data_IF_303410928021
#
_entry.id   IF_303410928021
#
_cell.length_a   1.000
_cell.length_b   1.000
_cell.length_c   1.000
_cell.angle_alpha   90.00
_cell.angle_beta   90.00
_cell.angle_gamma   90.00
#
_symmetry.space_group_name_H-M   'P 1'
#
loop_
_entity.id
_entity.type
_entity.pdbx_description
1 polymer ?
#
# COMPACT_ATOMS: atom_id res chain seq x y z
N UNK A 1 -31.73 20.71 -5.55
CA UNK A 1 -31.99 18.94 -5.19
C UNK A 1 -30.37 18.82 -5.85
N UNK A 2 -29.40 18.54 -3.92
CA UNK A 2 -28.50 18.14 -4.33
C UNK A 2 -28.45 16.71 -4.39
N UNK A 3 -28.42 15.93 -4.95
CA UNK A 3 -28.63 13.90 -4.34
C UNK A 3 -27.24 14.02 -3.50
N UNK A 4 -27.16 13.79 -2.26
CA UNK A 4 -25.62 12.99 -1.56
C UNK A 4 -25.74 11.93 -1.85
N UNK A 5 -24.66 11.55 -2.81
CA UNK A 5 -24.05 10.39 -3.27
C UNK A 5 -24.26 9.90 -1.89
N UNK A 6 -24.66 8.68 -1.68
CA UNK A 6 -24.61 7.95 -0.71
C UNK A 6 -23.29 7.29 -0.55
N UNK A 7 -22.63 7.80 0.18
CA UNK A 7 -20.87 6.82 -0.23
C UNK A 7 -21.21 5.38 1.05
N UNK A 8 -21.00 4.53 0.20
CA UNK A 8 -21.34 3.23 1.01
C UNK A 8 -19.88 2.82 1.37
N UNK A 9 -19.43 2.99 3.22
CA UNK A 9 -18.13 2.02 3.61
C UNK A 9 -18.47 0.64 4.14
N UNK A 10 -17.63 0.20 3.43
CA UNK A 10 -17.51 -1.49 3.72
C UNK A 10 -16.53 -1.78 5.34
N UNK A 11 -16.67 -2.87 5.72
CA UNK A 11 -16.12 -3.22 7.58
C UNK A 11 -15.84 -4.56 6.94
N UNK A 12 -14.03 -4.67 7.58
CA UNK A 12 -13.24 -6.25 7.64
C UNK A 12 -13.07 -6.79 6.29
N UNK A 13 -12.07 -7.29 6.13
CA UNK A 13 -11.60 -7.85 4.92
C UNK A 13 -10.70 -9.01 5.44
N UNK A 14 -11.35 -9.81 6.38
CA UNK A 14 -10.66 -10.79 7.57
C UNK A 14 -10.84 -12.00 6.84
N UNK A 15 -9.77 -12.78 6.05
CA UNK A 15 -9.69 -13.84 5.27
C UNK A 15 -10.74 -13.43 3.63
N UNK A 16 -10.64 -12.51 3.25
CA UNK A 16 -10.69 -12.04 1.93
C UNK A 16 -8.89 -11.52 1.12
N UNK A 17 -9.74 -11.36 -0.41
CA UNK A 17 -8.40 -11.11 -1.39
C UNK A 17 -9.55 -9.96 -2.12
N UNK A 18 -8.88 -8.40 -2.04
CA UNK A 18 -8.97 -7.76 -3.49
C UNK A 18 -8.71 -8.40 -4.59
N UNK A 19 -9.18 -7.87 -5.67
CA UNK A 19 -9.16 -8.43 -6.99
C UNK A 19 -9.10 -7.65 -8.01
N UNK A 20 -8.69 -7.06 -8.57
CA UNK A 20 -8.56 -6.23 -9.54
C UNK A 20 -8.11 -6.63 -10.91
N UNK A 21 -9.64 -7.04 -11.42
CA UNK A 21 -9.25 -8.04 -12.61
C UNK A 21 -8.97 -7.68 -13.81
N UNK A 22 -9.05 -6.05 -14.37
CA UNK A 22 -8.77 -5.06 -15.29
C UNK A 22 -7.84 -4.09 -15.23
N UNK A 23 -7.16 -3.59 -16.08
CA UNK A 23 -6.66 -2.56 -16.60
C UNK A 23 -7.58 -1.41 -16.51
N UNK A 24 -7.41 -0.48 -15.40
CA UNK A 24 -8.78 0.32 -15.77
C UNK A 24 -8.22 1.93 -15.31
N UNK A 25 -8.70 3.28 -15.50
CA UNK A 25 -8.19 4.15 -15.09
C UNK A 25 -9.67 5.01 -13.94
N UNK A 26 -10.39 3.62 -12.95
CA UNK A 26 -11.44 3.95 -12.49
C UNK A 26 -11.77 3.25 -11.54
N UNK A 27 -11.18 1.92 -11.47
CA UNK A 27 -11.03 0.99 -10.44
C UNK A 27 -10.13 1.02 -9.58
N UNK A 28 -10.40 1.27 -8.50
CA UNK A 28 -9.79 1.09 -7.03
C UNK A 28 -10.60 0.74 -4.93
N UNK A 29 -9.83 0.67 -4.61
CA UNK A 29 -9.94 0.93 -2.68
C UNK A 29 -9.65 1.79 -2.11
N UNK A 30 -10.77 2.81 -1.96
CA UNK A 30 -10.04 3.95 -0.67
C UNK A 30 -10.77 3.11 0.62
N UNK A 31 -9.34 3.55 1.24
CA UNK A 31 -8.99 2.68 3.16
C UNK A 31 -9.41 4.32 3.69
N UNK A 32 -9.95 3.61 4.88
CA UNK A 32 -10.18 4.47 5.80
C UNK A 32 -9.08 4.64 7.20
N UNK A 33 -8.24 5.76 6.94
CA UNK A 33 -7.15 5.05 8.51
C UNK A 33 -8.23 5.08 9.66
N UNK A 34 -7.59 4.03 10.82
CA UNK A 34 -8.03 4.70 12.19
C UNK A 34 -7.73 5.76 12.71
N UNK A 35 -6.41 6.07 12.58
CA UNK A 35 -5.62 7.12 12.85
C UNK A 35 -5.45 7.92 12.11
N UNK A 36 -4.50 9.64 12.41
CA UNK A 36 -3.77 10.57 10.91
C UNK A 36 -3.14 9.44 10.55
N UNK A 37 -2.50 10.00 9.20
CA UNK A 37 -1.59 9.49 8.79
C UNK A 37 -0.05 10.39 9.11
N UNK A 38 -0.30 11.30 10.19
CA UNK A 38 0.85 12.20 10.56
C UNK A 38 2.10 11.58 11.32
N UNK A 39 2.88 10.95 10.22
CA UNK A 39 3.53 9.93 10.33
C UNK A 39 5.37 10.50 11.01
N UNK A 40 5.98 9.88 11.41
CA UNK A 40 7.24 9.80 12.10
C UNK A 40 8.26 8.36 11.26
N UNK A 41 7.24 7.26 11.58
CA UNK A 41 7.77 6.21 11.10
C UNK A 41 6.39 5.05 11.07
N UNK A 42 6.67 4.72 10.08
CA UNK A 42 5.98 3.24 9.77
C UNK A 42 6.50 1.88 9.68
N UNK A 43 5.39 1.02 9.58
CA UNK A 43 5.68 -0.23 9.42
C UNK A 43 4.29 -0.62 8.14
N UNK A 44 4.66 -0.80 6.67
CA UNK A 44 3.75 -0.96 6.25
C UNK A 44 4.00 -2.25 5.69
N UNK A 45 2.75 -3.50 5.66
CA UNK A 45 2.67 -4.89 4.96
C UNK A 45 1.75 -5.38 4.27
N UNK A 46 1.82 -5.93 2.75
CA UNK A 46 0.42 -6.58 2.53
C UNK A 46 1.21 -7.71 1.53
N UNK A 47 0.38 -8.39 1.42
CA UNK A 47 0.54 -9.55 -0.23
C UNK A 47 -0.24 -8.92 -0.99
N UNK A 48 0.70 -9.44 -2.24
CA UNK A 48 0.66 -8.87 -3.75
C UNK A 48 0.96 -10.37 -4.58
N UNK A 49 0.01 -10.38 -5.53
CA UNK A 49 0.10 -11.06 -6.38
C UNK A 49 -0.28 -10.53 -8.09
N UNK A 50 0.57 -10.48 -8.89
CA UNK A 50 0.11 -10.20 -10.10
C UNK A 50 0.58 -10.81 -11.58
N UNK A 51 -0.08 -10.92 -12.07
CA UNK A 51 0.53 -11.59 -13.87
C UNK A 51 1.16 -10.26 -14.92
N UNK A 52 1.03 -9.08 -14.32
CA UNK A 52 1.40 -8.10 -15.40
C UNK A 52 2.74 -7.90 -15.39
N UNK A 53 3.64 -8.05 -16.70
CA UNK A 53 4.78 -7.76 -16.92
C UNK A 53 5.62 -7.16 -15.88
N UNK A 54 7.02 -7.48 -16.09
CA UNK A 54 8.11 -6.62 -14.80
C UNK A 54 7.97 -5.02 -15.68
N UNK A 55 8.19 -5.13 -16.67
CA UNK A 55 8.38 -3.61 -17.13
C UNK A 55 7.19 -2.62 -17.04
N UNK A 56 6.02 -3.18 -16.65
CA UNK A 56 4.54 -2.83 -16.51
C UNK A 56 5.21 -2.12 -15.16
N UNK A 57 4.97 -0.48 -15.12
CA UNK A 57 4.81 0.10 -13.66
C UNK A 57 3.20 0.45 -13.01
N UNK A 58 3.50 -0.04 -12.03
CA UNK A 58 1.87 -0.60 -10.96
C UNK A 58 2.16 0.48 -9.83
N UNK A 59 1.17 0.52 -9.16
CA UNK A 59 1.24 1.48 -8.06
C UNK A 59 0.69 -0.23 -6.97
N UNK A 60 1.24 -0.05 -6.19
CA UNK A 60 1.01 -0.80 -4.90
C UNK A 60 0.39 -0.45 -3.48
N UNK A 61 0.28 0.78 -3.44
CA UNK A 61 -0.04 2.27 -2.34
C UNK A 61 0.14 3.00 -2.70
N UNK A 62 -1.18 4.47 -2.43
CA UNK A 62 -0.90 5.66 -3.21
C UNK A 62 -1.58 5.91 -1.19
N UNK A 63 -1.03 7.48 -1.07
CA UNK A 63 -1.15 8.40 0.32
C UNK A 63 -0.90 9.37 -0.61
N UNK A 64 -2.06 10.28 -0.81
CA UNK A 64 -1.90 11.48 -1.39
C UNK A 64 -2.84 12.71 -0.38
N UNK A 65 -2.14 13.87 0.11
CA UNK A 65 -3.01 14.78 0.40
C UNK A 65 -3.30 15.61 -1.11
N UNK A 66 -4.18 16.64 -0.31
CA UNK A 66 -4.31 18.14 -1.72
C UNK A 66 -3.80 18.42 -2.47
N UNK A 67 -1.99 18.49 -2.01
CA UNK A 67 -0.75 19.02 -2.37
C UNK A 67 0.03 18.11 -3.02
N UNK A 68 0.42 16.86 -2.72
CA UNK A 68 1.65 15.96 -2.40
C UNK A 68 0.72 14.70 -2.40
N UNK A 69 2.05 13.44 -3.37
CA UNK A 69 1.83 12.62 -3.11
C UNK A 69 2.65 11.90 -1.48
N UNK A 70 2.31 12.07 -0.40
CA UNK A 70 2.74 11.80 0.49
C UNK A 70 3.42 10.33 0.76
N UNK A 71 2.88 9.53 -0.03
CA UNK A 71 3.64 8.02 0.55
C UNK A 71 2.74 7.23 -0.47
N UNK A 72 4.00 6.99 -1.56
CA UNK A 72 3.41 5.83 -2.72
C UNK A 72 4.09 5.07 -3.30
N UNK A 73 3.70 3.61 -3.18
CA UNK A 73 4.76 2.45 -3.25
C UNK A 73 4.78 1.61 -4.91
N UNK A 74 5.53 1.84 -5.76
CA UNK A 74 5.72 0.87 -6.68
C UNK A 74 6.36 -0.30 -7.31
N UNK A 75 6.01 -0.81 -8.12
CA UNK A 75 7.15 -1.13 -8.89
C UNK A 75 7.09 -0.74 -10.24
N UNK A 76 8.37 -0.12 -10.36
CA UNK A 76 9.00 0.93 -11.51
C UNK A 76 9.08 -0.14 -12.95
N UNK A 77 8.86 0.70 -14.05
CA UNK A 77 9.16 0.31 -15.28
C UNK A 77 10.54 -0.90 -15.64
N UNK A 78 11.82 -0.93 -14.91
CA UNK A 78 12.66 -1.30 -15.06
C UNK A 78 12.85 -2.73 -13.46
N UNK A 79 10.86 -3.11 -13.07
CA UNK A 79 10.99 -3.88 -12.13
C UNK A 79 11.94 -3.49 -10.65
N UNK A 80 12.78 -2.10 -10.53
CA UNK A 80 12.32 -1.83 -9.16
C UNK A 80 11.12 -1.58 -8.53
N UNK A 81 11.40 -1.64 -6.98
CA UNK A 81 10.17 -1.81 -6.18
C UNK A 81 10.93 -0.21 -5.61
N UNK A 82 9.94 0.81 -5.43
CA UNK A 82 10.53 2.09 -4.42
C UNK A 82 9.06 2.30 -3.68
N UNK A 83 9.52 3.73 -3.14
CA UNK A 83 8.24 4.26 -2.39
C UNK A 83 9.00 5.77 -2.51
N UNK A 84 8.07 6.67 -2.88
CA UNK A 84 8.23 8.19 -2.66
C UNK A 84 7.45 8.54 -1.48
N UNK A 85 7.77 9.77 -1.05
CA UNK A 85 7.18 10.98 -0.19
C UNK A 85 7.83 12.23 -0.73
N UNK A 86 6.75 12.73 -1.07
CA UNK A 86 6.48 14.37 -1.65
C UNK A 86 8.28 14.55 -2.02
N UNK A 87 7.86 13.99 -3.44
CA UNK A 87 9.22 14.56 -4.51
C UNK A 87 10.16 13.11 -5.17
N UNK A 88 10.98 12.94 -4.38
CA UNK A 88 12.34 12.13 -4.91
C UNK A 88 11.67 10.89 -4.07
N UNK A 89 12.13 9.52 -4.73
CA UNK A 89 11.85 8.64 -4.55
C UNK A 89 12.94 7.58 -4.17
N UNK A 90 12.95 6.65 -3.54
CA UNK A 90 14.26 5.37 -3.14
C UNK A 90 14.00 3.97 -3.91
N UNK A 91 14.90 3.42 -4.39
CA UNK A 91 14.73 2.47 -5.31
C UNK A 91 15.28 0.97 -5.17
N UNK A 92 15.10 0.12 -5.17
CA UNK A 92 15.61 -1.35 -4.43
C UNK A 92 15.15 -2.39 -5.36
N UNK A 93 16.02 -3.28 -5.55
CA UNK A 93 16.17 -4.52 -6.55
C UNK A 93 15.51 -5.56 -5.89
N UNK A 94 14.18 -5.80 -5.54
CA UNK A 94 14.05 -6.79 -5.01
C UNK A 94 13.48 -8.13 -6.19
N UNK A 95 13.28 -9.49 -5.59
CA UNK A 95 12.89 -10.07 -6.11
C UNK A 95 11.35 -9.93 -6.79
N UNK A 96 11.14 -10.14 -8.54
CA UNK A 96 9.69 -9.98 -9.62
C UNK A 96 8.83 -10.53 -8.42
N UNK A 97 7.39 -9.60 -8.47
CA UNK A 97 6.55 -9.83 -8.25
C UNK A 97 5.85 -10.93 -9.06
N UNK A 98 4.91 -12.07 -8.98
CA UNK A 98 4.90 -12.68 -9.54
C UNK A 98 2.80 -13.31 -9.48
N UNK A 99 2.33 -14.43 -10.25
CA UNK A 99 1.39 -14.84 -10.09
C UNK A 99 1.36 -15.34 -8.48
N UNK A 100 2.06 -16.08 -8.04
CA UNK A 100 1.96 -16.34 -6.28
C UNK A 100 2.14 -15.33 -5.75
N UNK A 101 1.44 -15.27 -4.15
CA UNK A 101 1.28 -14.42 -3.23
C UNK A 101 2.79 -14.06 -3.00
N UNK A 102 3.33 -12.89 -2.96
CA UNK A 102 4.73 -12.18 -2.25
C UNK A 102 4.05 -11.43 -1.05
N UNK A 103 4.69 -11.81 0.23
CA UNK A 103 4.70 -10.98 1.20
C UNK A 103 5.56 -9.83 1.44
N UNK A 104 5.10 -8.34 1.45
CA UNK A 104 6.00 -7.48 0.87
C UNK A 104 5.83 -6.53 2.29
N UNK A 105 6.81 -6.01 2.87
CA UNK A 105 6.46 -4.94 3.79
C UNK A 105 7.71 -4.10 3.95
N UNK A 106 7.56 -2.44 3.75
CA UNK A 106 8.52 -1.66 3.90
C UNK A 106 8.16 -1.04 5.64
N UNK A 107 9.38 -0.89 5.74
CA UNK A 107 9.69 0.12 6.63
C UNK A 107 10.54 1.34 6.67
N UNK A 108 10.20 2.58 7.66
CA UNK A 108 10.67 3.76 7.65
C UNK A 108 10.96 4.64 8.64
N UNK A 109 11.88 5.05 9.28
CA UNK A 109 11.45 5.92 10.69
C UNK A 109 12.24 7.19 10.15
N UNK A 110 12.02 8.56 10.86
CA UNK A 110 12.08 9.96 10.19
C UNK A 110 13.34 10.27 11.25
N UNK A 111 13.73 9.89 12.23
CA UNK A 111 14.85 9.99 13.32
C UNK A 111 16.43 9.50 12.38
N UNK A 112 16.15 8.17 11.49
CA UNK A 112 17.94 8.25 11.35
C UNK A 112 17.33 8.54 9.67
N UNK A 113 15.97 8.45 9.25
CA UNK A 113 15.96 8.11 7.50
C UNK A 113 16.06 6.57 7.03
N UNK A 114 16.06 5.63 8.07
CA UNK A 114 16.30 4.19 7.78
C UNK A 114 15.31 3.70 6.89
N UNK A 115 15.59 3.34 6.19
CA UNK A 115 14.38 2.30 4.91
C UNK A 115 14.99 1.00 4.81
N UNK A 116 14.06 0.24 4.69
CA UNK A 116 14.23 -0.81 3.94
C UNK A 116 12.50 -2.50 3.64
N UNK A 117 12.76 -2.78 2.58
CA UNK A 117 12.33 -3.68 1.97
C UNK A 117 12.12 -4.99 2.88
N UNK A 118 11.00 -5.83 3.02
CA UNK A 118 11.39 -6.85 3.74
C UNK A 118 10.02 -8.05 2.55
N UNK A 119 10.78 -8.93 1.91
CA UNK A 119 10.43 -9.90 1.10
C UNK A 119 9.96 -11.39 1.42
N UNK A 120 9.58 -11.61 1.92
CA UNK A 120 9.20 -13.16 2.37
C UNK A 120 9.81 -13.21 3.85
N UNK A 121 9.22 -12.36 4.34
CA UNK A 121 10.18 -12.02 5.82
C UNK A 121 11.73 -11.97 6.03
N UNK A 122 12.14 -11.35 4.76
CA UNK A 122 13.52 -10.91 5.02
C UNK A 122 13.91 -9.68 4.28
N UNK A 123 14.85 -9.10 4.72
CA UNK A 123 15.42 -7.80 5.17
C UNK A 123 16.26 -7.26 3.87
N UNK A 124 16.03 -6.39 3.20
CA UNK A 124 16.35 -5.76 1.58
C UNK A 124 18.28 -5.04 3.23
N UNK A 125 19.05 -4.61 1.94
CA UNK A 125 19.61 -3.57 2.52
C UNK A 125 19.27 -2.41 2.90
N UNK A 126 19.59 -1.72 4.13
CA UNK A 126 19.33 -0.52 4.79
C UNK A 126 19.47 0.74 3.38
N UNK A 127 18.37 1.94 3.15
CA UNK A 127 19.05 3.01 2.56
C UNK A 127 18.50 4.08 3.51
N UNK A 128 19.12 5.39 3.40
CA UNK A 128 18.90 6.14 4.32
C UNK A 128 18.08 7.06 3.36
N UNK A 129 16.97 7.89 3.53
CA UNK A 129 15.70 8.29 3.10
C UNK A 129 15.28 9.14 3.78
N UNK A 130 15.27 10.71 3.49
CA UNK A 130 14.85 11.84 4.21
C UNK A 130 14.34 12.00 5.58
N UNK A 131 15.76 11.62 5.83
CA UNK A 131 16.08 11.97 7.80
C UNK A 131 15.33 13.48 7.82
N UNK A 132 14.55 12.95 9.15
CA UNK A 132 13.48 14.12 9.50
C UNK A 132 12.39 14.60 9.16
N UNK A 133 11.68 13.98 8.00
CA UNK A 133 10.92 14.16 7.00
C UNK A 133 9.61 13.87 7.95
N UNK A 134 8.66 13.90 8.01
CA UNK A 134 7.64 13.96 8.60
C UNK A 134 6.14 14.00 7.25
N UNK A 135 5.40 12.70 7.59
CA UNK A 135 4.00 12.09 6.28
C UNK A 135 3.04 13.27 6.88
N UNK A 136 2.51 14.04 6.00
CA UNK A 136 1.24 14.96 6.41
C UNK A 136 0.00 14.21 6.62
N UNK A 137 -0.68 14.81 7.57
CA UNK A 137 -2.30 14.42 7.41
C UNK A 137 -3.35 14.99 6.09
N UNK A 138 -4.44 14.16 6.44
CA UNK A 138 -5.47 14.55 6.03
C UNK A 138 -5.29 14.39 4.49
N UNK A 139 -4.53 13.32 4.32
CA UNK A 139 -4.64 12.22 2.78
C UNK A 139 -5.73 11.76 2.51
N UNK A 140 -6.12 10.80 1.42
CA UNK A 140 -6.49 10.09 1.15
C UNK A 140 -5.60 8.90 0.63
N UNK A 141 -5.84 7.40 1.29
CA UNK A 141 -5.09 6.25 0.63
C UNK A 141 -6.40 5.66 -0.04
N UNK A 142 -5.32 5.05 -1.74
CA UNK A 142 -6.00 4.38 -2.77
C UNK A 142 -5.31 3.03 -2.86
N UNK A 143 -5.79 2.34 -2.91
CA UNK A 143 -5.35 0.86 -3.25
C UNK A 143 -6.02 0.53 -5.27
N UNK A 144 -5.22 0.31 -6.27
CA UNK A 144 -4.84 0.03 -7.63
C UNK A 144 -5.25 0.98 -8.17
N UNK A 145 -4.70 2.18 -8.00
CA UNK A 145 -5.07 3.38 -8.71
C UNK A 145 -3.87 4.78 -7.99
N UNK A 146 -3.11 5.27 -8.97
CA UNK A 146 -2.42 6.41 -8.24
C UNK A 146 -3.04 7.83 -8.71
N UNK A 147 -3.50 8.58 -8.11
CA UNK A 147 -4.49 9.74 -7.78
C UNK A 147 -3.73 11.08 -8.47
N UNK A 148 -3.33 11.54 -9.28
CA UNK A 148 -2.19 12.98 -9.86
C UNK A 148 -2.91 14.25 -9.44
N UNK A 149 -4.36 14.09 -9.18
CA UNK A 149 -5.24 15.20 -8.74
C UNK A 149 -5.53 14.55 -7.28
N UNK A 150 -5.88 15.70 -5.76
CA UNK A 150 -7.18 15.28 -4.98
C UNK A 150 -8.05 14.40 -5.93
N UNK A 151 -8.47 13.52 -5.97
CA UNK A 151 -9.33 12.81 -6.06
C UNK A 151 -10.06 12.47 -7.53
N UNK A 152 -8.73 12.87 -8.51
CA UNK A 152 -8.87 12.17 -10.03
C UNK A 152 -7.48 12.02 -10.65
N UNK A 153 -7.56 12.49 -11.71
CA UNK A 153 -5.94 12.11 -12.42
C UNK A 153 -5.60 10.65 -12.97
N UNK A 154 -6.73 9.69 -12.64
CA UNK A 154 -6.04 8.25 -12.34
C UNK A 154 -5.75 7.86 -13.95
N UNK A 155 -4.70 6.94 -14.25
CA UNK A 155 -4.68 6.66 -14.97
C UNK A 155 -4.45 4.80 -15.56
N UNK A 156 -4.67 4.35 -16.31
CA UNK A 156 -5.19 3.01 -16.68
C UNK A 156 -3.95 2.29 -16.87
N UNK A 157 -2.64 2.95 -17.67
CA UNK A 157 -1.43 2.45 -17.54
C UNK A 157 -0.35 2.38 -16.09
N UNK A 158 -1.18 2.80 -15.13
CA UNK A 158 -0.18 2.98 -13.86
C UNK A 158 -1.31 2.11 -12.88
N UNK A 159 -2.13 1.27 -13.10
CA UNK A 159 -3.27 0.74 -11.98
C UNK A 159 -2.49 -0.79 -12.18
N UNK A 160 -3.06 -0.70 -10.69
CA UNK A 160 -3.07 -2.74 -10.63
C UNK A 160 -3.91 -3.17 -10.80
N UNK A 161 -3.22 -4.80 -11.19
CA UNK A 161 -3.83 -5.73 -11.77
C UNK A 161 -3.57 -6.77 -11.24
N UNK A 162 -4.12 -8.05 -10.40
CA UNK A 162 -4.16 -8.71 -9.71
C UNK A 162 -4.49 -8.91 -8.04
N UNK A 163 -4.17 -9.50 -7.29
CA UNK A 163 -4.76 -9.73 -6.06
C UNK A 163 -3.99 -8.97 -5.59
N UNK A 164 -4.78 -8.22 -4.17
CA UNK A 164 -3.94 -7.74 -2.71
C UNK A 164 -4.59 -8.21 -1.64
N UNK A 165 -3.83 -8.26 -0.59
CA UNK A 165 -4.51 -9.22 0.84
C UNK A 165 -3.99 -8.82 2.01
N UNK A 166 -4.26 -8.90 3.31
CA UNK A 166 -3.76 -8.89 4.33
C UNK A 166 -3.12 -7.27 4.61
N UNK A 167 -3.29 -6.59 3.96
CA UNK A 167 -2.86 -5.35 4.27
C UNK A 167 -2.99 -4.63 5.82
N UNK A 168 -1.64 -4.45 6.34
CA UNK A 168 -1.55 -4.14 7.64
C UNK A 168 -0.49 -2.57 8.23
N UNK A 169 -0.78 -1.33 8.62
CA UNK A 169 0.16 -0.69 8.56
C UNK A 169 -0.12 -0.45 10.11
N UNK A 170 1.48 -0.12 10.41
CA UNK A 170 1.65 0.72 12.40
C UNK A 170 2.49 1.85 12.24
N UNK A 171 2.24 2.89 12.96
CA UNK A 171 2.79 4.26 12.94
C UNK A 171 4.53 4.11 13.58
N UNK A 172 4.85 2.68 13.49
CA UNK A 172 5.98 2.42 14.29
C UNK A 172 6.80 1.38 13.32
N UNK A 173 8.05 1.38 13.25
CA UNK A 173 8.84 0.41 13.20
C UNK A 173 8.76 -1.09 13.87
N UNK A 174 7.96 -1.80 13.23
CA UNK A 174 7.96 -3.35 13.72
C UNK A 174 9.32 -4.07 13.36
N UNK A 175 9.76 -5.22 14.78
CA UNK A 175 10.72 -5.84 15.03
C UNK A 175 10.75 -6.70 13.97
N UNK A 176 12.50 -7.12 13.74
CA UNK A 176 12.52 -8.34 12.41
C UNK A 176 11.37 -9.34 12.91
N UNK A 177 11.36 -9.78 14.12
CA UNK A 177 10.80 -11.38 14.24
C UNK A 177 9.18 -11.00 14.60
N UNK A 178 8.69 -9.68 14.65
CA UNK A 178 7.32 -9.54 14.23
C UNK A 178 7.01 -9.45 13.01
N UNK A 179 7.91 -9.04 11.59
CA UNK A 179 7.62 -8.82 10.54
C UNK A 179 7.96 -10.58 10.00
N UNK A 180 8.96 -10.91 10.31
CA UNK A 180 8.72 -12.56 10.08
C UNK A 180 7.38 -13.19 10.73
N UNK A 181 7.35 -13.36 12.06
CA UNK A 181 5.76 -13.80 12.69
C UNK A 181 4.36 -13.18 11.64
N UNK A 182 4.60 -11.90 11.47
CA UNK A 182 3.13 -11.33 10.14
C UNK A 182 3.74 -12.33 8.90
N UNK A 183 4.77 -12.56 8.25
CA UNK A 183 4.96 -13.27 7.41
C UNK A 183 4.57 -15.10 7.28
N UNK A 184 5.02 -15.59 8.69
CA UNK A 184 4.57 -16.69 8.97
C UNK A 184 3.10 -17.42 9.40
N UNK A 185 2.27 -16.15 9.42
CA UNK A 185 0.51 -15.68 9.55
C UNK A 185 0.41 -16.15 11.43
N UNK A 186 1.56 -15.83 11.93
CA UNK A 186 1.32 -15.88 13.29
C UNK A 186 1.00 -14.88 13.96
N UNK A 187 0.35 -15.02 14.83
CA UNK A 187 -0.52 -14.07 15.94
C UNK A 187 0.53 -12.41 16.36
N UNK A 188 0.24 -11.17 15.71
CA UNK A 188 1.34 -10.36 16.36
C UNK A 188 0.00 -9.01 16.33
N UNK A 189 0.80 -7.80 16.71
CA UNK A 189 0.19 -6.57 17.46
C UNK A 189 -0.65 -6.03 16.26
N UNK A 190 -2.05 -5.55 16.11
CA UNK A 190 -2.66 -5.52 15.05
C UNK A 190 -2.40 -4.19 14.69
N UNK A 191 -2.79 -3.82 13.25
CA UNK A 191 -2.04 -2.34 12.49
C UNK A 191 -2.49 -1.31 13.58
N UNK A 192 -2.24 -0.58 13.63
CA UNK A 192 -3.06 1.22 14.58
C UNK A 192 -3.32 2.03 13.36
N UNK A 193 -2.64 2.01 11.87
CA UNK A 193 -3.42 2.70 11.14
C UNK A 193 -3.94 2.36 10.50
N UNK A 194 -3.81 0.99 9.78
CA UNK A 194 -4.80 -0.69 8.84
C UNK A 194 -4.63 -2.08 9.66
N UNK A 195 -5.44 -2.27 9.93
CA UNK A 195 -6.11 -3.30 10.10
C UNK A 195 -6.65 -4.27 9.10
N UNK A 196 -6.23 -5.53 8.84
CA UNK A 196 -7.26 -5.62 7.19
C UNK A 196 -8.36 -6.90 7.41
N UNK A 197 -7.95 -7.34 9.39
CA UNK A 197 -9.28 -7.46 9.92
C UNK A 197 -10.33 -6.67 9.88
N UNK A 198 -10.59 -5.50 10.37
CA UNK A 198 -11.33 -4.22 10.89
C UNK A 198 -11.51 -3.12 9.98
N UNK A 199 -10.75 -3.49 8.60
CA UNK A 199 -10.41 -1.60 8.25
C UNK A 199 -11.69 -1.55 7.52
N UNK A 200 -11.57 -0.25 7.33
CA UNK A 200 -13.08 0.64 6.58
C UNK A 200 -12.75 1.26 5.43
N UNK A 201 -13.04 0.78 4.11
CA UNK A 201 -12.83 0.44 3.22
C UNK A 201 -14.33 1.13 1.66
N UNK A 202 -14.47 1.72 1.10
CA UNK A 202 -14.29 2.21 -0.45
C UNK A 202 -14.39 1.26 -1.43
N UNK A 203 -15.34 0.61 -2.28
CA UNK A 203 -14.83 -0.01 -3.77
C UNK A 203 -15.31 1.13 -4.79
N UNK A 204 -14.73 0.78 -5.56
CA UNK A 204 -14.80 2.00 -6.92
C UNK A 204 -14.82 0.98 -8.23
N UNK A 205 -15.45 1.20 -9.26
CA UNK A 205 -15.04 0.06 -10.52
C UNK A 205 -15.19 -0.83 -10.44
N UNK A 206 -14.65 -2.17 -10.88
CA UNK A 206 -14.53 -3.79 -11.31
C UNK A 206 -13.87 -4.65 -9.98
N UNK A 207 -13.44 -3.71 -9.25
CA UNK A 207 -12.79 -4.92 -8.27
C UNK A 207 -13.71 -5.64 -7.47
N UNK A 208 -13.27 -6.82 -6.89
CA UNK A 208 -14.16 -7.98 -6.29
C UNK A 208 -13.43 -8.01 -5.00
N UNK A 209 -14.69 -8.33 -4.07
CA UNK A 209 -13.69 -8.56 -2.89
C UNK A 209 -14.50 -10.39 -3.33
N UNK A 210 -13.23 -11.20 -2.66
CA UNK A 210 -13.58 -12.68 -2.59
C UNK A 210 -12.86 -13.51 -0.85
N UNK A 211 -13.28 -14.41 -1.20
CA UNK A 211 -13.01 -15.28 -0.15
C UNK A 211 -11.84 -15.84 -0.08
N UNK A 212 -10.49 -15.80 1.07
CA UNK A 212 -9.50 -16.38 0.78
C UNK A 212 -9.13 -17.95 1.28
N UNK A 213 -9.83 -18.89 0.73
CA UNK A 213 -10.39 -20.26 1.03
C UNK A 213 -8.53 -21.31 1.03
#
# INVERSE_FOLDING_TARGET
LFLDEIVLFFLGLANKVLVFPFETDFSFVALVPQKDMALRAFTLCLRVATELPEERQIILFAYRTPDYDELNVWREKDGRVSFYMSGDGTFYHLPPLSTFRTSLCLTWESRTGLAAFWVEGKRSTYQVYKPGHGIRPKGTVLLGQDPDKHLGGLEATQSFVGELTDLNMWDFVLSRSLIQAWHYGHKIPKGNIFDWATIQYELSGNVMVVDDD
#
